data_IF_104744436208
#
_entry.id   IF_104744436208
#
_cell.length_a   1.000
_cell.length_b   1.000
_cell.length_c   1.000
_cell.angle_alpha   90.00
_cell.angle_beta   90.00
_cell.angle_gamma   90.00
#
_symmetry.space_group_name_H-M   'P 1'
#
loop_
_entity.id
_entity.type
_entity.pdbx_description
1 polymer ?
#
# COMPACT_ATOMS: atom_id res chain seq x y z
N UNK A 1 7.38 -14.49 5.17
CA UNK A 1 8.27 -13.99 6.76
C UNK A 1 7.07 -13.20 6.88
N UNK A 2 7.09 -12.49 7.92
CA UNK A 2 6.15 -11.68 8.86
C UNK A 2 7.04 -10.03 8.53
N UNK A 3 6.48 -9.37 7.89
CA UNK A 3 7.10 -7.64 7.90
C UNK A 3 7.43 -7.04 8.99
N UNK A 4 8.34 -6.79 9.27
CA UNK A 4 8.60 -5.92 10.66
C UNK A 4 8.94 -4.28 10.58
N UNK A 5 8.08 -3.48 11.55
CA UNK A 5 7.85 -2.61 11.68
C UNK A 5 8.28 -2.32 12.96
N UNK A 6 9.33 -0.77 12.91
CA UNK A 6 9.79 -0.14 13.95
C UNK A 6 8.96 0.94 14.29
N UNK A 7 8.68 0.74 15.80
CA UNK A 7 7.71 1.92 16.18
C UNK A 7 8.72 2.90 17.42
N UNK A 8 9.30 3.77 16.71
CA UNK A 8 9.46 5.24 17.63
C UNK A 8 8.93 5.91 18.13
N UNK A 9 8.66 6.11 19.05
CA UNK A 9 7.75 7.33 20.04
C UNK A 9 8.26 6.95 21.49
N UNK A 10 8.46 8.48 22.26
CA UNK A 10 8.60 8.42 23.96
C UNK A 10 7.28 7.70 24.56
N UNK A 11 6.06 7.63 23.88
CA UNK A 11 5.05 7.92 25.17
C UNK A 11 4.60 6.10 24.77
N UNK A 12 5.10 5.54 25.64
CA UNK A 12 5.08 3.57 25.93
C UNK A 12 3.38 3.76 25.91
N UNK A 13 2.36 4.30 25.93
CA UNK A 13 1.12 4.22 25.73
C UNK A 13 0.39 4.12 24.24
N UNK A 14 1.22 5.00 23.25
CA UNK A 14 1.45 5.11 22.09
C UNK A 14 2.45 3.74 21.49
N UNK A 15 3.40 3.85 21.90
CA UNK A 15 4.19 2.13 21.54
C UNK A 15 2.80 1.01 21.59
N UNK A 16 2.39 0.89 22.88
CA UNK A 16 1.61 -0.32 23.16
C UNK A 16 0.56 -0.42 22.21
N UNK A 17 -0.58 0.72 22.04
CA UNK A 17 -1.38 0.56 21.15
C UNK A 17 -1.42 0.37 19.34
N UNK A 18 0.08 0.58 19.02
CA UNK A 18 0.20 0.48 17.55
C UNK A 18 0.60 -0.53 17.60
N UNK A 19 1.72 -1.56 18.32
CA UNK A 19 2.22 -2.36 18.82
C UNK A 19 1.09 -3.95 18.67
N UNK A 20 -0.11 -3.47 19.32
CA UNK A 20 -1.17 -4.34 19.08
C UNK A 20 -1.60 -4.45 18.07
N UNK A 21 -1.59 -3.46 17.80
CA UNK A 21 -3.04 -3.25 16.44
C UNK A 21 -2.02 -3.41 15.29
N UNK A 22 -0.60 -3.51 15.33
CA UNK A 22 -0.06 -3.97 14.23
C UNK A 22 0.36 -5.36 14.04
N UNK A 23 0.56 -6.15 14.82
CA UNK A 23 0.45 -7.04 15.36
C UNK A 23 -0.88 -8.44 15.28
N UNK A 24 -2.14 -7.36 15.45
CA UNK A 24 -3.38 -7.92 14.52
C UNK A 24 -3.26 -7.90 12.88
N UNK A 25 -2.79 -6.77 12.75
CA UNK A 25 -2.54 -7.56 11.06
C UNK A 25 -1.14 -7.92 10.69
N UNK A 26 -0.85 -9.30 11.65
CA UNK A 26 0.49 -9.63 10.77
C UNK A 26 1.30 -9.04 10.59
N UNK A 27 1.68 -8.14 11.21
CA UNK A 27 3.63 -7.46 11.62
C UNK A 27 3.96 -7.44 12.37
N UNK A 28 5.77 -7.89 12.71
CA UNK A 28 5.91 -8.20 13.77
C UNK A 28 6.61 -6.85 14.21
N UNK A 29 6.64 -6.09 15.22
CA UNK A 29 6.77 -4.86 16.01
C UNK A 29 7.77 -5.00 17.32
N UNK A 30 9.20 -4.23 17.02
CA UNK A 30 10.20 -3.68 17.50
C UNK A 30 9.42 -1.99 17.78
N UNK A 31 10.00 -2.01 18.54
CA UNK A 31 9.98 -0.85 20.21
C UNK A 31 11.24 0.10 20.09
N UNK A 32 11.20 1.29 19.83
CA UNK A 32 12.10 2.63 20.49
C UNK A 32 11.94 3.59 20.96
N UNK A 33 12.40 3.75 22.21
CA UNK A 33 12.13 5.11 22.93
C UNK A 33 12.22 6.54 22.47
N UNK A 34 13.91 6.69 21.82
CA UNK A 34 14.54 7.85 21.04
C UNK A 34 15.02 7.32 20.15
N UNK A 35 15.49 8.43 18.73
CA UNK A 35 15.81 8.31 17.92
C UNK A 35 17.69 7.30 17.94
N UNK A 36 18.35 7.52 19.16
CA UNK A 36 19.82 6.89 19.21
C UNK A 36 19.35 5.18 19.83
N UNK A 37 18.57 4.75 20.24
CA UNK A 37 17.66 3.48 20.19
C UNK A 37 17.28 2.82 19.11
N UNK A 38 16.44 3.92 18.37
CA UNK A 38 15.92 3.43 16.83
C UNK A 38 17.17 2.99 15.45
N UNK A 39 17.83 4.19 16.06
CA UNK A 39 19.49 3.56 15.31
C UNK A 39 19.95 2.55 15.53
N UNK A 40 20.13 1.95 16.94
CA UNK A 40 21.05 0.41 17.18
C UNK A 40 19.94 -0.86 16.45
N UNK A 41 18.27 -0.27 16.96
CA UNK A 41 17.87 -1.37 16.24
C UNK A 41 17.52 -1.63 15.34
N UNK A 42 17.23 -0.15 14.55
CA UNK A 42 16.86 -0.54 13.32
C UNK A 42 18.56 -1.45 12.30
N UNK A 43 20.01 -1.18 12.89
CA UNK A 43 20.97 -1.71 12.99
C UNK A 43 21.08 -3.30 12.62
N UNK A 44 20.26 -3.48 13.95
CA UNK A 44 20.43 -5.10 14.34
C UNK A 44 19.16 -5.41 14.08
N UNK A 45 18.21 -4.94 13.83
CA UNK A 45 16.79 -6.07 13.20
C UNK A 45 16.46 -6.00 11.50
N UNK A 46 16.54 -4.66 11.11
CA UNK A 46 16.85 -4.46 9.95
C UNK A 46 15.10 -4.43 9.23
N UNK A 47 14.54 -3.32 9.82
CA UNK A 47 12.79 -3.18 9.73
C UNK A 47 12.51 -2.93 8.37
N UNK A 48 11.24 -3.29 7.86
CA UNK A 48 10.81 -2.84 6.66
C UNK A 48 10.19 -1.82 6.12
N UNK A 49 10.10 -1.43 7.59
CA UNK A 49 9.42 0.29 7.77
C UNK A 49 9.67 0.99 9.15
N UNK A 50 9.96 2.09 9.21
CA UNK A 50 10.15 3.11 10.58
C UNK A 50 8.79 3.73 10.48
N UNK A 51 8.34 3.84 11.75
CA UNK A 51 7.00 4.76 12.11
C UNK A 51 7.46 5.52 13.39
N UNK A 52 7.61 6.67 12.82
CA UNK A 52 8.91 7.89 13.60
C UNK A 52 7.55 8.99 14.26
N UNK A 53 7.97 9.39 15.69
CA UNK A 53 7.50 10.43 15.78
C UNK A 53 8.59 11.78 15.89
N UNK A 54 8.04 12.97 15.88
CA UNK A 54 9.34 13.98 15.81
C UNK A 54 9.71 14.35 16.94
N UNK A 55 8.71 14.26 17.84
CA UNK A 55 9.14 14.65 19.32
C UNK A 55 9.63 13.70 20.14
N UNK A 56 10.40 13.56 20.29
CA UNK A 56 10.80 12.44 21.10
C UNK A 56 12.52 13.54 21.76
N UNK A 57 12.55 13.06 23.23
CA UNK A 57 13.99 13.00 24.29
C UNK A 57 15.40 12.58 23.52
N UNK A 58 16.76 13.07 23.78
CA UNK A 58 17.70 12.73 23.48
C UNK A 58 17.86 13.31 21.99
N UNK A 59 17.21 12.29 21.13
CA UNK A 59 17.35 12.77 19.41
C UNK A 59 16.02 12.17 18.74
N UNK A 60 15.65 13.63 18.10
CA UNK A 60 14.48 14.11 17.64
C UNK A 60 14.02 13.14 16.75
N UNK A 61 13.04 13.22 16.06
CA UNK A 61 12.84 12.42 14.60
C UNK A 61 13.54 13.01 13.77
N UNK A 62 13.47 14.28 13.20
CA UNK A 62 14.53 14.84 12.06
C UNK A 62 15.91 14.51 11.92
N UNK A 63 16.52 14.76 13.45
CA UNK A 63 17.66 14.06 14.11
C UNK A 63 18.12 12.96 13.29
N UNK A 64 17.37 12.08 14.04
CA UNK A 64 17.11 10.90 13.76
C UNK A 64 17.05 10.34 12.25
N UNK A 65 16.31 11.06 11.67
CA UNK A 65 16.04 10.86 9.61
C UNK A 65 17.36 11.04 9.25
N UNK A 66 17.99 12.23 9.24
CA UNK A 66 19.04 12.94 8.70
C UNK A 66 20.53 12.01 8.76
N UNK A 67 19.93 11.25 10.03
CA UNK A 67 21.55 10.06 10.33
C UNK A 67 21.02 8.93 9.80
N UNK A 68 20.12 8.24 10.12
CA UNK A 68 19.19 7.04 9.28
C UNK A 68 19.58 7.55 7.56
N UNK A 69 19.26 8.38 6.97
CA UNK A 69 19.68 8.34 5.22
C UNK A 69 21.01 8.47 4.82
N UNK A 70 22.17 8.68 6.00
CA UNK A 70 23.78 8.26 5.82
C UNK A 70 23.75 6.75 5.82
N UNK A 71 23.06 5.70 6.10
CA UNK A 71 23.29 4.36 5.98
C UNK A 71 22.15 3.50 5.74
N UNK A 72 20.77 3.82 5.53
CA UNK A 72 19.49 3.28 5.07
C UNK A 72 18.87 3.68 4.44
N UNK A 73 18.43 3.43 3.58
CA UNK A 73 17.26 3.69 2.65
C UNK A 73 15.62 2.85 3.02
N UNK A 74 15.51 2.56 4.40
CA UNK A 74 14.42 1.98 5.08
C UNK A 74 13.46 3.14 5.00
N UNK A 75 12.13 2.52 4.67
CA UNK A 75 10.88 3.58 4.67
C UNK A 75 10.71 4.26 5.83
N UNK A 76 10.14 5.37 6.21
CA UNK A 76 9.88 6.23 7.26
C UNK A 76 8.88 6.85 6.63
N UNK A 77 7.87 6.66 7.69
CA UNK A 77 6.13 7.40 7.83
C UNK A 77 6.75 8.34 9.32
N UNK A 78 6.66 9.62 9.01
CA UNK A 78 6.50 10.55 10.43
C UNK A 78 5.08 10.62 10.75
N UNK A 79 5.01 10.46 12.64
CA UNK A 79 4.06 10.40 13.11
C UNK A 79 4.14 11.34 14.04
N UNK A 80 3.31 12.98 14.01
CA UNK A 80 3.32 13.87 14.74
C UNK A 80 2.63 15.20 15.31
N UNK A 81 2.61 15.41 16.17
CA UNK A 81 1.30 16.55 16.87
C UNK A 81 1.52 18.03 15.62
N UNK A 82 2.91 18.60 15.09
CA UNK A 82 3.15 19.02 14.36
C UNK A 82 2.53 19.56 12.77
N UNK A 83 2.09 19.82 12.71
CA UNK A 83 0.80 21.09 11.73
C UNK A 83 1.25 22.00 10.63
N UNK A 84 2.07 22.55 10.91
CA UNK A 84 2.92 24.20 10.33
C UNK A 84 3.98 23.00 8.87
N UNK A 85 2.80 23.90 7.83
CA UNK A 85 3.65 23.03 6.63
C UNK A 85 4.92 23.00 6.65
N UNK A 86 5.88 23.92 7.53
CA UNK A 86 7.27 24.09 7.30
C UNK A 86 7.68 22.95 7.50
N UNK A 87 6.92 21.97 9.02
CA UNK A 87 7.63 21.02 9.36
C UNK A 87 7.58 19.79 8.33
N UNK A 88 6.57 19.93 7.86
CA UNK A 88 5.86 18.60 6.91
C UNK A 88 6.92 18.47 5.77
N UNK A 89 7.61 19.82 4.73
CA UNK A 89 8.04 19.67 4.01
C UNK A 89 9.47 19.73 4.65
N UNK A 90 9.96 20.20 5.75
CA UNK A 90 11.21 20.01 6.20
C UNK A 90 11.51 18.15 6.31
N UNK A 91 10.24 17.81 6.28
CA UNK A 91 10.03 15.92 6.52
C UNK A 91 10.85 15.24 5.41
N UNK A 92 10.34 15.65 4.28
CA UNK A 92 10.10 15.19 2.97
C UNK A 92 11.28 15.66 2.57
N UNK A 93 11.82 16.72 2.65
CA UNK A 93 13.58 16.97 2.39
C UNK A 93 14.53 16.16 2.80
N UNK A 94 14.31 15.73 3.95
CA UNK A 94 15.28 14.90 4.97
C UNK A 94 14.74 13.86 4.72
N UNK A 95 13.86 13.00 3.41
CA UNK A 95 13.74 12.02 2.97
C UNK A 95 12.93 11.00 3.75
N UNK A 96 11.82 11.50 4.43
CA UNK A 96 10.52 10.71 4.89
C UNK A 96 9.65 10.38 3.83
N UNK A 97 9.15 9.01 3.44
CA UNK A 97 8.28 8.71 2.49
C UNK A 97 6.68 8.70 2.67
N UNK A 98 5.99 9.67 3.95
CA UNK A 98 5.16 9.72 4.53
C UNK A 98 5.03 10.71 5.33
N UNK A 99 3.93 11.39 6.11
CA UNK A 99 3.53 12.18 7.10
C UNK A 99 2.45 11.84 7.25
N UNK A 100 2.16 11.98 9.21
CA UNK A 100 0.48 11.70 9.37
C UNK A 100 0.55 12.35 10.52
N UNK A 101 -0.26 13.14 10.58
CA UNK A 101 -0.08 14.39 11.75
C UNK A 101 -1.45 13.55 13.42
N UNK A 102 -0.88 13.34 14.35
CA UNK A 102 -1.76 13.14 15.71
C UNK A 102 -2.65 14.21 16.00
N UNK A 103 -3.78 13.66 15.90
CA UNK A 103 -4.62 12.38 16.22
C UNK A 103 -5.05 11.84 14.86
N UNK A 104 -4.64 10.34 14.87
CA UNK A 104 -5.09 10.00 13.60
C UNK A 104 -5.89 8.83 14.19
N UNK A 105 -6.62 8.13 13.22
CA UNK A 105 -6.64 6.58 13.11
C UNK A 105 -5.84 5.59 12.37
N UNK A 106 -6.16 4.67 13.09
CA UNK A 106 -5.60 3.45 13.30
C UNK A 106 -5.69 2.59 11.98
N UNK A 107 -6.32 3.01 10.86
CA UNK A 107 -7.13 2.24 10.01
C UNK A 107 -6.12 3.23 8.71
N UNK A 108 -6.76 4.49 9.01
CA UNK A 108 -5.63 5.33 8.01
C UNK A 108 -4.07 5.32 8.09
N UNK A 109 -3.33 4.92 9.32
CA UNK A 109 -2.22 4.55 9.24
C UNK A 109 -1.45 3.38 8.56
N UNK A 110 -2.58 2.56 8.96
CA UNK A 110 -2.50 1.12 8.63
C UNK A 110 -2.40 1.07 6.78
N UNK A 111 -3.04 2.13 6.30
CA UNK A 111 -3.72 2.35 4.66
C UNK A 111 -2.19 2.93 4.23
N UNK A 112 -1.57 3.72 4.73
CA UNK A 112 0.00 4.39 4.78
C UNK A 112 0.91 3.29 4.16
N UNK A 113 1.29 2.63 5.88
CA UNK A 113 1.89 1.56 5.82
C UNK A 113 2.13 0.81 4.86
N UNK A 114 0.82 0.47 4.66
CA UNK A 114 0.60 -0.84 2.98
C UNK A 114 1.49 -0.14 1.54
N UNK A 115 0.82 1.58 1.62
CA UNK A 115 1.41 2.14 0.68
C UNK A 115 2.62 2.24 0.50
N UNK A 116 3.51 2.88 1.38
CA UNK A 116 4.78 2.85 1.41
C UNK A 116 5.56 1.56 1.41
N UNK A 117 5.31 -0.11 2.49
CA UNK A 117 5.80 -1.24 1.87
C UNK A 117 5.78 -0.78 0.69
N UNK A 118 4.91 -0.88 -0.08
CA UNK A 118 4.40 -1.46 -1.31
C UNK A 118 5.61 -0.76 -2.26
N UNK A 119 5.90 0.61 -2.22
CA UNK A 119 7.05 1.49 -3.05
C UNK A 119 8.45 0.84 -2.89
N UNK A 120 8.28 0.75 -1.53
CA UNK A 120 9.98 0.14 -0.62
C UNK A 120 10.12 -0.92 -1.07
N UNK A 121 8.97 -2.37 -1.18
CA UNK A 121 9.36 -3.30 -1.62
C UNK A 121 10.09 -3.33 -2.94
N UNK A 122 11.66 -4.35 -2.89
CA UNK A 122 11.93 -4.25 -4.34
C UNK A 122 10.83 -5.36 -5.16
N UNK A 123 10.23 -4.70 -5.46
CA UNK A 123 9.34 -5.72 -6.64
C UNK A 123 10.01 -6.40 -6.85
N UNK A 124 10.09 -8.12 -7.10
CA UNK A 124 10.64 -8.29 -8.34
C UNK A 124 10.05 -8.28 -9.41
N UNK A 125 10.57 -7.36 -10.66
CA UNK A 125 10.41 -6.69 -11.38
C UNK A 125 9.01 -6.44 -11.79
N UNK A 126 8.09 -5.80 -11.44
CA UNK A 126 6.80 -6.27 -11.87
C UNK A 126 6.71 -5.46 -13.27
N UNK A 127 7.18 -6.27 -14.18
CA UNK A 127 6.99 -5.83 -15.91
C UNK A 127 5.72 -4.89 -16.08
N UNK A 128 6.28 -3.44 -16.18
CA UNK A 128 5.74 -2.08 -16.71
C UNK A 128 4.34 -2.87 -17.00
N UNK A 129 4.38 -3.72 -17.71
CA UNK A 129 3.12 -4.45 -18.94
C UNK A 129 2.21 -5.74 -18.04
N UNK A 130 1.89 -5.62 -17.71
CA UNK A 130 0.81 -7.31 -17.43
C UNK A 130 0.46 -7.96 -18.26
N UNK A 131 0.71 -8.93 -18.62
CA UNK A 131 0.56 -9.42 -20.31
C UNK A 131 -0.54 -10.57 -19.24
N UNK A 132 -1.86 -10.97 -19.88
CA UNK A 132 -2.99 -12.33 -19.80
C UNK A 132 -3.11 -12.48 -20.75
N UNK A 133 -2.78 -13.62 -21.62
CA UNK A 133 -3.56 -14.30 -22.40
C UNK A 133 -3.74 -12.81 -23.33
N UNK A 134 -4.63 -12.15 -24.38
CA UNK A 134 -4.50 -11.32 -25.73
C UNK A 134 -4.94 -9.56 -24.88
N UNK A 135 -4.52 -9.61 -23.10
CA UNK A 135 -4.37 -8.38 -22.95
C UNK A 135 -3.34 -7.87 -22.13
N UNK A 136 -2.77 -6.57 -22.73
CA UNK A 136 -1.72 -6.21 -22.41
C UNK A 136 -1.62 -4.72 -20.97
N UNK A 137 -1.74 -5.30 -20.16
CA UNK A 137 -2.04 -3.64 -19.18
C UNK A 137 -0.68 -3.01 -19.18
N UNK A 138 -0.85 -2.07 -19.65
CA UNK A 138 0.71 -1.15 -19.12
C UNK A 138 0.41 -0.21 -18.00
N UNK A 139 1.34 -0.10 -16.80
CA UNK A 139 1.30 0.63 -15.46
C UNK A 139 1.65 2.29 -15.50
N UNK A 140 2.57 1.87 -16.83
CA UNK A 140 3.43 3.20 -17.02
C UNK A 140 1.92 4.51 -17.37
N UNK A 141 2.09 3.66 -18.65
CA UNK A 141 0.93 4.83 -19.30
C UNK A 141 -0.79 4.66 -19.31
N UNK A 142 -0.59 3.95 -18.24
CA UNK A 142 -2.33 3.44 -17.74
C UNK A 142 -3.31 2.95 -19.31
N UNK A 143 -2.59 1.87 -20.05
CA UNK A 143 -3.07 1.37 -21.01
C UNK A 143 -3.87 -0.19 -21.28
N UNK A 144 -4.71 -0.15 -21.21
CA UNK A 144 -4.96 -1.17 -21.98
C UNK A 144 -5.05 -1.69 -23.50
N UNK A 145 -3.94 -2.58 -23.81
CA UNK A 145 -4.20 -3.45 -25.45
C UNK A 145 -4.98 -5.17 -25.10
N UNK A 146 -6.08 -4.81 -25.86
CA UNK A 146 -6.60 -6.43 -26.18
C UNK A 146 -6.10 -6.86 -27.69
N UNK A 147 -4.83 -7.57 -27.25
CA UNK A 147 -4.33 -8.12 -28.85
C UNK A 147 -4.08 -6.53 -29.61
N UNK A 148 -4.55 -6.03 -31.02
CA UNK A 148 -4.09 -4.48 -31.08
C UNK A 148 -4.55 -3.40 -31.08
N UNK A 149 -5.75 -3.91 -30.53
CA UNK A 149 -6.90 -3.10 -29.87
C UNK A 149 -6.74 -2.61 -28.58
N UNK A 150 -6.85 -1.08 -28.48
CA UNK A 150 -6.75 0.44 -27.51
C UNK A 150 -8.23 -0.01 -26.62
N UNK A 151 -8.25 -0.60 -25.33
CA UNK A 151 -9.84 -0.09 -24.71
C UNK A 151 -9.60 0.95 -23.89
N UNK A 152 -10.13 1.92 -24.21
CA UNK A 152 -10.25 2.82 -22.90
C UNK A 152 -11.09 2.46 -21.48
N UNK A 153 -10.15 2.60 -20.28
CA UNK A 153 -10.88 1.87 -19.13
C UNK A 153 -10.64 3.48 -18.05
N UNK A 154 -11.66 3.96 -17.53
CA UNK A 154 -11.43 4.66 -16.52
C UNK A 154 -10.65 4.22 -15.26
N UNK A 155 -10.03 5.37 -14.60
CA UNK A 155 -9.31 4.59 -13.25
C UNK A 155 -9.47 3.91 -12.67
N UNK A 156 -10.78 3.89 -11.95
CA UNK A 156 -11.46 3.01 -11.37
C UNK A 156 -11.52 1.67 -11.88
N UNK A 157 -11.30 1.49 -13.47
CA UNK A 157 -11.40 0.23 -14.09
C UNK A 157 -10.15 -0.37 -13.90
N UNK A 158 -9.21 0.87 -14.77
CA UNK A 158 -7.71 0.26 -14.89
C UNK A 158 -7.14 -0.58 -13.58
N UNK A 159 -7.59 0.39 -12.47
CA UNK A 159 -6.77 -0.36 -11.09
C UNK A 159 -7.49 -1.24 -10.62
N UNK A 160 -8.89 -1.68 -10.60
CA UNK A 160 -9.73 -2.91 -10.68
C UNK A 160 -9.34 -4.06 -11.49
N UNK A 161 -8.87 -4.05 -13.00
CA UNK A 161 -8.24 -4.83 -13.61
C UNK A 161 -6.63 -5.34 -13.09
N UNK A 162 -6.02 -4.33 -12.96
CA UNK A 162 -4.47 -4.29 -12.74
C UNK A 162 -4.85 -5.12 -11.12
N UNK A 163 -5.36 -4.83 -10.31
CA UNK A 163 -5.57 -6.02 -9.15
C UNK A 163 -5.77 -7.16 -9.05
N UNK A 164 -6.78 -7.33 -10.50
CA UNK A 164 -7.23 -8.91 -10.66
C UNK A 164 -5.97 -9.41 -11.64
N UNK A 165 -5.26 -8.97 -12.32
CA UNK A 165 -4.51 -9.69 -12.82
C UNK A 165 -3.18 -9.66 -12.61
N UNK A 166 -2.61 -8.57 -11.51
CA UNK A 166 -1.75 -9.08 -10.81
C UNK A 166 -1.81 -10.12 -9.75
N UNK A 167 -3.05 -10.64 -9.41
CA UNK A 167 -3.33 -11.30 -8.48
C UNK A 167 -3.94 -13.20 -9.21
N UNK A 168 -3.71 -12.99 -10.30
CA UNK A 168 -4.06 -14.23 -11.43
C UNK A 168 -4.06 -15.71 -10.52
N UNK A 169 -4.86 -16.20 -11.29
CA UNK A 169 -5.47 -17.57 -10.37
C UNK A 169 -6.04 -17.10 -9.25
N UNK A 170 -5.97 -16.11 -8.44
CA UNK A 170 -6.78 -15.80 -6.87
C UNK A 170 -7.69 -15.21 -6.95
N UNK A 171 -8.40 -15.41 -5.85
CA UNK A 171 -9.47 -15.02 -5.81
C UNK A 171 -9.43 -13.39 -5.17
N UNK A 172 -9.40 -12.38 -5.12
CA UNK A 172 -9.49 -11.10 -4.68
C UNK A 172 -11.09 -10.64 -4.52
N UNK A 173 -10.43 -10.48 -3.31
CA UNK A 173 -12.03 -10.51 -2.14
C UNK A 173 -12.54 -9.25 -2.33
N UNK A 174 -14.08 -9.43 -2.20
CA UNK A 174 -14.74 -7.43 -2.22
C UNK A 174 -14.08 -6.06 -1.07
N UNK A 175 -13.95 -6.62 -0.33
CA UNK A 175 -13.61 -5.97 0.89
C UNK A 175 -11.81 -5.70 0.50
N UNK A 176 -10.88 -6.44 0.00
CA UNK A 176 -9.75 -5.81 -0.56
C UNK A 176 -9.54 -4.60 -1.81
N UNK A 177 -10.68 -4.99 -2.42
CA UNK A 177 -10.60 -4.04 -3.63
C UNK A 177 -11.65 -2.56 -3.53
N UNK A 178 -12.34 -2.92 -2.56
CA UNK A 178 -12.85 -1.66 -2.04
C UNK A 178 -12.12 -0.38 -1.28
N UNK A 179 -11.39 -0.93 -0.32
CA UNK A 179 -10.09 -0.70 0.57
C UNK A 179 -9.45 -0.07 -0.51
N UNK A 180 -9.07 -0.56 -1.54
CA UNK A 180 -8.11 -0.50 -2.35
C UNK A 180 -8.06 1.18 -3.24
N UNK A 181 -9.35 0.97 -3.61
CA UNK A 181 -10.18 1.98 -4.13
C UNK A 181 -10.73 3.44 -3.34
N UNK A 182 -10.77 2.78 -2.22
CA UNK A 182 -10.73 4.13 -1.50
C UNK A 182 -9.60 5.24 -1.79
N UNK A 183 -8.31 4.69 -1.83
CA UNK A 183 -7.41 5.80 -1.66
C UNK A 183 -7.20 6.15 -3.00
N UNK A 184 -7.78 5.72 -4.13
CA UNK A 184 -7.81 6.50 -5.64
C UNK A 184 -9.73 7.27 -5.90
N UNK A 185 -9.98 7.55 -4.59
CA UNK A 185 -11.65 8.36 -4.32
C UNK A 185 -13.04 7.69 -5.12
N UNK A 186 -12.52 6.30 -4.58
CA UNK A 186 -14.15 5.61 -4.46
C UNK A 186 -14.82 5.60 -2.84
N UNK A 187 -15.91 6.31 -3.07
CA UNK A 187 -16.72 6.18 -1.77
C UNK A 187 -17.95 5.29 -2.00
N UNK A 188 -17.87 4.59 -2.60
CA UNK A 188 -18.83 3.77 -2.85
C UNK A 188 -18.88 2.49 -1.64
N UNK A 189 -20.40 1.80 -2.03
CA UNK A 189 -20.54 0.39 -1.21
C UNK A 189 -19.78 -0.92 -2.45
N UNK A 190 -20.16 -1.68 -1.55
CA UNK A 190 -20.11 -3.18 -2.84
C UNK A 190 -20.72 -3.71 -4.07
N UNK A 191 -21.47 -2.71 -3.57
CA UNK A 191 -22.56 -2.52 -4.42
C UNK A 191 -22.66 -1.78 -5.99
N UNK A 192 -21.48 -0.71 -5.46
CA UNK A 192 -20.94 0.66 -6.75
C UNK A 192 -19.77 -0.40 -7.28
N UNK A 193 -18.74 -1.60 -6.85
CA UNK A 193 -17.99 -2.07 -6.82
C UNK A 193 -18.25 -3.35 -8.19
N UNK A 194 -19.57 -3.72 -7.96
CA UNK A 194 -20.40 -4.70 -8.66
C UNK A 194 -20.67 -4.01 -10.05
N UNK A 195 -21.47 -2.66 -10.28
CA UNK A 195 -21.22 -1.79 -11.50
C UNK A 195 -20.23 -1.56 -12.53
N UNK A 196 -19.17 -1.45 -11.32
CA UNK A 196 -17.32 -1.04 -12.05
C UNK A 196 -17.01 -2.36 -12.55
N UNK A 197 -17.16 -3.36 -11.74
CA UNK A 197 -16.78 -5.02 -12.40
C UNK A 197 -17.95 -5.22 -13.98
N UNK A 198 -18.73 -4.91 -14.09
CA UNK A 198 -19.85 -4.78 -14.97
C UNK A 198 -19.21 -4.22 -16.04
N UNK A 199 -18.68 -2.57 -16.17
CA UNK A 199 -18.85 -1.84 -17.01
C UNK A 199 -17.08 -2.30 -17.16
N UNK A 200 -16.09 -2.96 -16.99
CA UNK A 200 -14.78 -3.55 -17.57
C UNK A 200 -15.27 -4.72 -18.16
N UNK A 201 -16.34 -5.75 -17.45
CA UNK A 201 -16.44 -6.79 -18.54
C UNK A 201 -17.41 -6.27 -19.64
N UNK A 202 -17.75 -5.30 -20.00
CA UNK A 202 -18.59 -4.81 -21.16
C UNK A 202 -17.29 -4.41 -22.12
N UNK A 203 -16.50 -3.48 -21.64
CA UNK A 203 -15.19 -2.90 -22.02
C UNK A 203 -14.17 -3.89 -22.75
N UNK A 204 -14.62 -4.84 -22.04
CA UNK A 204 -13.05 -6.69 -22.34
C UNK A 204 -13.96 -7.86 -23.22
N UNK A 205 -15.34 -6.98 -23.46
CA UNK A 205 -16.45 -8.27 -24.21
C UNK A 205 -16.31 -9.17 -23.19
N UNK A 206 -16.19 -9.51 -22.37
CA UNK A 206 -16.50 -10.39 -21.66
C UNK A 206 -17.78 -11.32 -20.80
N UNK A 207 -17.83 -12.66 -21.24
CA UNK A 207 -19.21 -13.00 -21.15
C UNK A 207 -19.36 -13.66 -19.74
N UNK A 208 -20.75 -13.07 -19.07
CA UNK A 208 -21.37 -13.77 -17.67
C UNK A 208 -21.79 -14.95 -17.82
N UNK A 209 -21.97 -15.63 -18.34
CA UNK A 209 -22.27 -17.14 -18.42
C UNK A 209 -21.29 -17.98 -18.38
N UNK A 210 -19.79 -17.48 -19.51
CA UNK A 210 -18.70 -18.17 -19.95
C UNK A 210 -17.53 -17.67 -19.82
N UNK A 211 -17.14 -16.36 -18.38
CA UNK A 211 -16.30 -15.54 -18.41
C UNK A 211 -14.85 -16.05 -19.46
N UNK A 212 -14.61 -15.50 -19.98
CA UNK A 212 -12.89 -15.57 -20.57
C UNK A 212 -11.65 -14.90 -19.41
N UNK A 213 -12.00 -13.90 -18.83
CA UNK A 213 -10.95 -12.99 -18.20
C UNK A 213 -11.71 -12.85 -16.47
N UNK A 214 -12.74 -12.39 -16.30
CA UNK A 214 -13.33 -11.62 -14.44
C UNK A 214 -14.34 -13.26 -14.35
N UNK A 215 -13.81 -14.07 -13.64
CA UNK A 215 -15.06 -15.15 -12.83
C UNK A 215 -15.41 -14.52 -11.83
N UNK A 216 -16.91 -14.38 -11.16
CA UNK A 216 -17.14 -14.06 -9.70
C UNK A 216 -17.32 -15.16 -9.00
N UNK A 217 -16.55 -15.05 -7.44
CA UNK A 217 -16.74 -16.04 -6.82
C UNK A 217 -17.61 -15.83 -5.93
N UNK A 218 -18.80 -16.46 -6.26
CA UNK A 218 -19.92 -16.30 -4.98
C UNK A 218 -19.87 -16.24 -3.38
N UNK A 219 -20.08 -15.15 -3.20
CA UNK A 219 -20.03 -14.67 -1.38
C UNK A 219 -18.39 -14.30 -1.44
N UNK A 220 -17.55 -14.39 -2.21
CA UNK A 220 -16.77 -14.29 -1.67
C UNK A 220 -16.08 -12.82 -2.57
N UNK A 221 -15.53 -12.56 -3.94
CA UNK A 221 -15.19 -11.92 -4.68
C UNK A 221 -15.39 -11.76 -6.23
N UNK A 222 -14.11 -11.94 -6.63
CA UNK A 222 -13.36 -11.74 -8.10
C UNK A 222 -12.49 -12.63 -8.53
N UNK A 223 -12.43 -13.66 -9.87
CA UNK A 223 -10.97 -13.82 -9.84
C UNK A 223 -10.47 -13.63 -11.40
N UNK A 224 -9.10 -13.33 -11.72
CA UNK A 224 -8.96 -13.14 -12.99
C UNK A 224 -8.26 -14.68 -13.04
N UNK A 225 -9.02 -14.89 -14.37
CA UNK A 225 -8.66 -16.61 -15.40
C UNK A 225 -7.49 -16.15 -15.55
N UNK A 226 -6.31 -17.38 -15.81
CA UNK A 226 -5.32 -17.51 -16.46
C UNK A 226 -6.14 -18.21 -17.40
N UNK A 227 -5.85 -17.74 -19.14
CA UNK A 227 -5.38 -18.12 -20.28
C UNK A 227 -4.80 -19.31 -20.63
N UNK A 228 -5.55 -20.31 -20.58
CA UNK A 228 -4.79 -21.75 -20.95
C UNK A 228 -3.73 -21.49 -22.35
N UNK A 229 -2.55 -21.69 -22.06
CA UNK A 229 -1.56 -21.23 -23.36
C UNK A 229 -1.80 -22.61 -24.03
#
# INVERSE_FOLDING_TARGET
>A
MSRKILVVDDTRNVQLMLQEYLQHQNYSVALAYDGKEALEITRAERPDLILLDVMMPNMDGFQFLSRLRTESEVPVIMITARQQEEDVVHGFDLGADDYITKPFKLRELLMRIRAVMRRAAPTEAETPILTCGDLNLNRDRHELLKGDQSVELTPLEFLLLEMLMSASGKVVKRQDMCLRLIDHGFTGSESTLKIHIRNLRLKLQDDLTQPKYIETVFGIGYRFLESDR
#
